data_IF_673488728776
#
_entry.id   IF_673488728776
#
_cell.length_a   1.000
_cell.length_b   1.000
_cell.length_c   1.000
_cell.angle_alpha   90.00
_cell.angle_beta   90.00
_cell.angle_gamma   90.00
#
_symmetry.space_group_name_H-M   'P 1'
#
loop_
_entity.id
_entity.type
_entity.pdbx_description
1 polymer ?
#
# COMPACT_ATOMS: atom_id res chain seq x y z
N UNK A 1 4.33 -5.89 -0.08
CA UNK A 1 3.53 -6.80 -0.23
C UNK A 1 3.23 -7.12 -1.72
N UNK A 2 3.54 -6.14 -2.59
CA UNK A 2 3.10 -6.46 -4.11
C UNK A 2 3.91 -7.03 -4.84
N UNK A 3 5.36 -7.95 -4.61
CA UNK A 3 5.60 -8.78 -5.06
C UNK A 3 5.04 -10.34 -4.37
N UNK A 4 4.55 -10.73 -3.23
CA UNK A 4 3.75 -11.56 -2.72
C UNK A 4 2.53 -11.70 -3.45
N UNK A 5 2.12 -10.93 -3.77
CA UNK A 5 0.38 -11.01 -4.32
C UNK A 5 0.93 -10.68 -5.86
N UNK A 6 1.92 -11.60 -6.59
CA UNK A 6 2.27 -10.92 -7.87
C UNK A 6 2.01 -13.00 -8.46
N UNK A 7 2.04 -13.57 -7.10
CA UNK A 7 1.50 -15.24 -7.89
C UNK A 7 -0.15 -15.51 -7.56
N UNK A 8 -0.57 -15.92 -8.64
CA UNK A 8 -1.82 -16.64 -8.41
C UNK A 8 -2.31 -17.62 -7.35
N UNK A 9 -1.22 -18.45 -6.64
CA UNK A 9 -1.35 -19.07 -5.54
C UNK A 9 -1.49 -18.34 -4.46
N UNK A 10 -0.97 -16.92 -4.33
CA UNK A 10 -0.81 -16.24 -3.09
C UNK A 10 -2.07 -16.29 -2.38
N UNK A 11 -2.68 -16.50 -1.05
CA UNK A 11 -3.38 -15.42 -0.10
C UNK A 11 -3.35 -14.47 -0.08
N UNK A 12 -4.11 -13.47 0.03
CA UNK A 12 -4.41 -12.27 0.27
C UNK A 12 -4.36 -11.96 1.87
N UNK A 13 -4.70 -13.25 2.77
CA UNK A 13 -4.54 -13.10 4.13
C UNK A 13 -3.20 -13.42 4.59
N UNK A 14 -2.69 -14.44 4.22
CA UNK A 14 -1.43 -14.82 4.65
C UNK A 14 0.15 -13.68 4.20
N UNK A 15 0.13 -12.52 3.10
CA UNK A 15 0.49 -11.43 3.03
C UNK A 15 0.04 -10.23 4.04
N UNK A 16 -1.34 -10.25 4.37
CA UNK A 16 -1.67 -9.76 5.44
C UNK A 16 -1.20 -9.70 6.85
N UNK A 17 -1.17 -10.84 7.47
CA UNK A 17 -0.75 -11.49 8.07
C UNK A 17 1.20 -11.57 8.26
N UNK A 18 1.37 -11.59 7.74
CA UNK A 18 2.97 -11.44 7.23
C UNK A 18 3.08 -9.92 7.67
N UNK A 19 2.46 -8.57 7.27
CA UNK A 19 2.64 -7.47 7.64
C UNK A 19 2.53 -7.12 8.99
N UNK A 20 1.50 -8.00 9.89
CA UNK A 20 1.10 -7.59 11.58
C UNK A 20 2.50 -8.28 12.45
N UNK A 21 2.39 -9.25 11.42
CA UNK A 21 3.84 -10.10 12.33
C UNK A 21 4.87 -9.10 12.24
N UNK A 22 5.39 -8.52 11.52
CA UNK A 22 6.88 -7.35 10.98
C UNK A 22 6.27 -6.39 12.02
N UNK A 23 5.06 -5.76 12.22
CA UNK A 23 4.23 -4.74 12.97
C UNK A 23 4.76 -5.33 14.90
N UNK A 24 4.23 -6.69 15.03
CA UNK A 24 4.74 -7.05 16.03
C UNK A 24 5.97 -7.09 16.44
N UNK A 25 6.80 -7.66 15.86
CA UNK A 25 8.53 -7.52 15.70
C UNK A 25 8.61 -6.08 15.97
N UNK A 26 8.66 -5.02 15.00
CA UNK A 26 8.73 -3.87 15.34
C UNK A 26 8.43 -3.59 16.63
N UNK A 27 7.17 -3.84 16.89
CA UNK A 27 6.89 -3.37 18.61
C UNK A 27 7.52 -3.94 19.67
N UNK A 28 8.34 -5.30 19.60
CA UNK A 28 9.01 -5.65 20.50
C UNK A 28 9.98 -5.35 20.29
N UNK A 29 11.19 -5.13 19.58
CA UNK A 29 12.43 -4.53 19.28
C UNK A 29 12.49 -3.27 19.42
N UNK A 30 11.35 -2.34 19.06
CA UNK A 30 11.52 -0.83 18.80
C UNK A 30 10.27 -0.30 19.33
N UNK A 31 10.09 -0.34 20.28
CA UNK A 31 8.82 -0.10 21.33
C UNK A 31 8.14 1.44 21.14
N UNK A 32 8.76 2.19 21.32
CA UNK A 32 8.74 3.89 20.63
C UNK A 32 8.45 4.12 19.19
N UNK A 33 9.11 3.19 18.35
CA UNK A 33 8.96 3.12 16.93
C UNK A 33 7.13 3.81 16.93
N UNK A 34 7.30 4.92 15.92
CA UNK A 34 6.03 5.18 15.35
C UNK A 34 5.35 4.27 13.98
N UNK A 35 4.21 3.97 14.29
CA UNK A 35 4.16 2.98 12.19
C UNK A 35 3.03 3.44 11.86
N UNK A 36 3.58 4.21 10.87
CA UNK A 36 2.90 4.22 9.60
C UNK A 36 1.97 3.16 8.44
N UNK A 37 1.17 2.79 8.29
CA UNK A 37 1.29 1.69 7.37
C UNK A 37 -0.30 2.18 6.21
N UNK A 38 0.69 1.84 5.20
CA UNK A 38 -0.45 2.29 3.92
C UNK A 38 -0.68 1.01 3.15
N UNK A 39 -1.42 1.23 2.07
CA UNK A 39 -1.93 -0.01 0.64
C UNK A 39 -0.84 -0.16 0.42
N UNK A 40 -0.87 -1.11 -0.09
CA UNK A 40 -0.04 -2.02 -1.37
C UNK A 40 -0.44 -1.12 -3.12
N UNK A 41 -0.02 -0.70 -3.13
CA UNK A 41 0.22 0.66 -4.58
C UNK A 41 -0.42 -0.32 -5.11
N UNK A 42 -1.90 0.35 -6.28
CA UNK A 42 -2.50 0.11 -7.26
C UNK A 42 -1.37 -0.98 -8.60
N UNK A 43 -2.01 -1.53 -9.61
CA UNK A 43 -1.24 -2.48 -10.61
C UNK A 43 -2.02 -1.99 -11.59
N UNK A 44 -1.40 -1.96 -13.00
CA UNK A 44 -2.13 -2.06 -14.18
C UNK A 44 -2.44 -0.65 -15.30
N UNK A 45 -2.19 -0.76 -16.08
CA UNK A 45 -2.30 0.41 -16.86
C UNK A 45 -3.39 0.88 -17.86
N UNK A 46 -4.14 -0.49 -17.87
CA UNK A 46 -5.16 -1.01 -18.88
C UNK A 46 -6.01 -2.20 -18.92
N UNK A 47 -7.10 -2.57 -19.36
CA UNK A 47 -7.68 -3.84 -19.51
C UNK A 47 -6.73 -4.89 -20.06
N UNK A 48 -5.25 -4.91 -20.96
CA UNK A 48 -5.10 -5.43 -21.55
C UNK A 48 -3.43 -6.02 -20.34
N UNK A 49 -3.43 -5.52 -19.38
CA UNK A 49 -2.62 -5.57 -18.54
C UNK A 49 -3.32 -6.58 -17.56
N UNK A 50 -3.17 -8.23 -17.95
CA UNK A 50 -4.15 -8.87 -17.55
C UNK A 50 -3.74 -9.69 -16.47
N UNK A 51 -1.50 -9.55 -16.13
CA UNK A 51 -0.93 -10.14 -15.39
C UNK A 51 -1.02 -9.01 -13.70
N UNK A 52 -1.04 -7.61 -13.99
CA UNK A 52 -0.97 -6.79 -13.34
C UNK A 52 -2.28 -6.82 -12.21
N UNK A 53 -3.66 -6.60 -13.79
CA UNK A 53 -4.96 -6.26 -13.29
C UNK A 53 -5.39 -7.67 -11.72
N UNK A 54 -5.04 -8.86 -12.49
CA UNK A 54 -5.27 -9.94 -11.77
C UNK A 54 -4.53 -9.50 -9.83
N UNK A 55 -3.07 -8.93 -10.17
CA UNK A 55 -2.12 -8.78 -8.89
C UNK A 55 -3.20 -8.12 -7.75
N UNK A 56 -3.67 -6.85 -9.18
CA UNK A 56 -4.70 -5.99 -8.34
C UNK A 56 -5.67 -6.40 -7.09
N UNK A 57 -6.53 -6.88 -7.81
CA UNK A 57 -7.45 -7.77 -7.26
C UNK A 57 -7.17 -8.56 -5.81
N UNK A 58 -6.10 -9.15 -6.10
CA UNK A 58 -4.99 -9.59 -4.04
C UNK A 58 -4.70 -8.84 -3.68
N UNK A 59 -3.92 -7.51 -3.81
CA UNK A 59 -3.69 -6.57 -3.65
C UNK A 59 -4.86 -5.64 -2.61
N UNK A 60 -6.18 -5.37 -3.51
CA UNK A 60 -7.07 -4.31 -2.72
C UNK A 60 -7.78 -5.53 -2.25
N UNK A 61 -7.80 -6.68 -2.35
CA UNK A 61 -8.25 -7.13 -1.12
C UNK A 61 -7.37 -7.69 0.43
N UNK A 62 -5.80 -7.34 0.12
CA UNK A 62 -4.71 -7.07 1.07
C UNK A 62 -5.32 -6.05 1.57
N UNK A 63 -5.05 -5.03 1.01
CA UNK A 63 -5.41 -3.92 1.62
C UNK A 63 -6.74 -3.58 2.69
N UNK A 64 -7.87 -4.32 2.45
CA UNK A 64 -9.25 -4.33 2.95
C UNK A 64 -8.19 -4.96 4.63
N UNK A 65 -7.73 -5.86 4.68
CA UNK A 65 -6.96 -6.71 5.65
C UNK A 65 -6.34 -5.58 6.81
N UNK A 66 -4.98 -5.23 5.97
CA UNK A 66 -4.56 -4.41 6.13
C UNK A 66 -5.32 -2.91 7.03
N UNK A 67 -6.21 -2.26 6.17
CA UNK A 67 -7.18 -1.48 6.65
C UNK A 67 -7.58 -2.04 8.21
N UNK A 68 -8.26 -2.64 7.87
CA UNK A 68 -8.91 -3.55 9.10
C UNK A 68 -7.92 -3.70 10.65
N UNK A 69 -6.76 -4.02 10.00
CA UNK A 69 -6.02 -4.44 11.34
C UNK A 69 -5.33 -2.83 11.74
N UNK A 70 -5.34 -2.03 11.08
CA UNK A 70 -4.73 -0.53 11.51
C UNK A 70 -5.84 0.48 12.46
N UNK A 71 -7.15 0.09 11.82
CA UNK A 71 -8.73 0.33 12.44
C UNK A 71 -8.52 0.13 14.09
N UNK A 72 -8.10 -1.94 13.96
CA UNK A 72 -7.95 -1.95 15.40
C UNK A 72 -6.64 -1.89 16.53
N UNK A 73 -5.88 -1.18 16.02
CA UNK A 73 -4.77 -0.59 16.78
C UNK A 73 -4.51 0.83 16.56
N UNK A 74 -4.56 1.37 17.23
CA UNK A 74 -4.72 3.32 17.49
C UNK A 74 -3.57 3.30 17.61
N UNK A 75 -2.74 3.08 17.66
CA UNK A 75 -1.07 3.16 17.89
C UNK A 75 -0.38 3.32 16.29
N UNK A 76 -1.37 2.95 15.01
CA UNK A 76 -1.07 2.59 13.90
C UNK A 76 -1.50 3.98 13.02
N UNK A 77 -0.55 4.90 12.49
CA UNK A 77 -1.27 5.61 11.70
C UNK A 77 -1.49 5.09 10.20
N UNK A 78 -2.57 4.80 9.82
CA UNK A 78 -3.68 4.72 8.98
C UNK A 78 -3.45 5.76 7.78
N UNK A 79 -2.92 5.34 6.15
CA UNK A 79 -2.77 6.33 4.95
C UNK A 79 -3.03 5.68 3.77
N UNK A 80 -4.04 6.46 3.21
CA UNK A 80 -4.93 5.43 1.96
C UNK A 80 -4.41 6.32 1.06
N UNK A 81 -4.11 6.69 -0.16
CA UNK A 81 -4.15 7.14 -1.14
C UNK A 81 -3.92 7.38 -2.60
N UNK A 82 -4.73 5.48 -2.32
CA UNK A 82 -4.22 4.74 -3.81
C UNK A 82 -5.22 5.62 -4.71
N UNK A 83 -6.34 6.01 -4.43
CA UNK A 83 -7.23 6.79 -5.35
C UNK A 83 -6.33 8.08 -6.66
N UNK A 84 -5.62 8.53 -5.73
CA UNK A 84 -4.46 10.00 -6.43
C UNK A 84 -3.79 8.99 -7.12
N UNK A 85 -3.85 7.61 -7.39
CA UNK A 85 -2.57 7.18 -8.05
C UNK A 85 -3.24 6.34 -9.25
N UNK A 86 -4.71 6.68 -9.51
CA UNK A 86 -5.43 6.05 -10.36
C UNK A 86 -6.13 6.79 -11.09
N UNK A 87 -6.28 7.19 -12.47
CA UNK A 87 -7.06 7.10 -13.14
C UNK A 87 -8.33 7.70 -13.03
N UNK A 88 -8.99 8.90 -13.91
CA UNK A 88 -10.58 8.82 -14.12
C UNK A 88 -11.60 7.13 -14.85
N UNK A 89 -10.50 6.58 -15.65
CA UNK A 89 -10.45 5.41 -16.37
C UNK A 89 -10.88 4.10 -15.40
N UNK A 90 -10.05 3.79 -13.83
CA UNK A 90 -9.23 3.34 -13.16
C UNK A 90 -8.40 2.78 -13.32
N UNK A 91 -7.57 3.20 -14.36
CA UNK A 91 -6.38 2.50 -14.68
C UNK A 91 -5.18 3.48 -13.89
N UNK A 92 -3.86 3.04 -13.36
CA UNK A 92 -2.36 3.66 -12.86
C UNK A 92 -2.03 4.29 -14.74
N UNK A 93 -2.28 5.71 -14.54
CA UNK A 93 -1.20 6.10 -15.88
C UNK A 93 -0.17 6.09 -15.83
N UNK A 94 0.90 5.67 -16.94
CA UNK A 94 2.39 5.17 -17.29
C UNK A 94 3.43 6.39 -16.72
N UNK A 95 2.72 7.52 -16.76
CA UNK A 95 3.26 8.50 -15.98
C UNK A 95 3.50 8.52 -14.62
N UNK A 96 2.76 8.08 -13.99
CA UNK A 96 2.60 7.37 -12.29
C UNK A 96 3.55 6.31 -12.53
N UNK A 97 3.56 4.57 -12.89
CA UNK A 97 3.77 3.60 -12.87
C UNK A 97 4.58 3.29 -14.28
N UNK A 98 5.18 3.78 -14.61
CA UNK A 98 5.77 3.46 -16.52
C UNK A 98 5.43 2.12 -16.96
N UNK A 99 6.04 0.91 -15.53
CA UNK A 99 6.70 -0.43 -15.56
C UNK A 99 5.44 -0.93 -14.94
N UNK A 100 4.35 -0.36 -14.78
CA UNK A 100 2.80 -0.73 -13.82
C UNK A 100 3.58 -1.39 -12.23
N UNK A 101 4.56 -0.78 -11.84
CA UNK A 101 4.99 -1.65 -10.67
C UNK A 101 5.43 -0.61 -9.84
N UNK A 102 6.25 0.20 -9.78
CA UNK A 102 7.49 1.16 -9.37
C UNK A 102 6.85 2.70 -9.54
N UNK A 103 6.49 3.11 -9.24
CA UNK A 103 6.55 4.72 -8.85
C UNK A 103 7.71 5.75 -9.70
N UNK A 104 7.03 6.27 -11.10
CA UNK A 104 8.34 7.44 -11.17
C UNK A 104 8.09 8.59 -10.45
N UNK A 105 8.67 9.53 -10.67
CA UNK A 105 8.79 10.93 -9.74
C UNK A 105 7.41 11.70 -9.48
N UNK A 106 6.84 11.85 -10.47
CA UNK A 106 5.34 11.95 -9.98
C UNK A 106 4.93 11.15 -9.33
N UNK A 107 5.09 9.80 -9.56
CA UNK A 107 4.29 8.43 -8.40
C UNK A 107 4.54 8.97 -6.76
N UNK A 108 6.04 8.94 -7.04
CA UNK A 108 7.02 9.51 -5.60
C UNK A 108 6.21 10.91 -4.70
N UNK A 109 5.90 12.01 -6.10
CA UNK A 109 5.60 13.47 -5.33
C UNK A 109 4.43 13.39 -5.05
N UNK A 110 3.03 12.64 -5.66
CA UNK A 110 1.99 12.36 -4.66
C UNK A 110 1.90 11.30 -3.96
N UNK A 111 2.81 10.72 -3.52
CA UNK A 111 3.18 9.90 -2.15
C UNK A 111 3.35 11.07 -1.21
N UNK A 112 4.42 11.25 -1.38
CA UNK A 112 5.07 12.39 -0.66
C UNK A 112 3.93 13.60 0.01
N UNK A 113 3.40 13.90 -0.99
CA UNK A 113 2.12 14.86 -0.45
C UNK A 113 1.09 14.09 0.26
N UNK A 114 0.48 12.85 0.01
CA UNK A 114 0.16 11.66 0.94
C UNK A 114 0.93 11.85 2.47
N UNK A 115 1.85 11.87 2.52
CA UNK A 115 2.19 11.11 3.76
C UNK A 115 2.84 12.20 4.53
N UNK A 116 3.21 13.66 3.50
CA UNK A 116 3.82 14.60 4.78
C UNK A 116 2.62 14.93 6.16
N UNK A 117 1.86 15.30 6.10
CA UNK A 117 0.76 15.71 6.95
C UNK A 117 0.66 14.37 8.23
N UNK A 118 0.55 13.30 7.54
CA UNK A 118 0.58 12.31 8.78
C UNK A 118 1.87 12.56 9.24
N UNK A 119 3.27 12.17 8.33
CA UNK A 119 4.72 12.24 8.98
C UNK A 119 4.44 13.58 10.37
N UNK A 120 4.04 14.75 9.57
CA UNK A 120 4.58 16.26 10.90
C UNK A 120 3.18 15.56 12.39
N UNK A 121 1.99 15.12 11.97
CA UNK A 121 1.28 14.85 12.83
C UNK A 121 1.97 13.59 13.93
N UNK A 122 2.51 12.74 13.21
CA UNK A 122 3.01 11.25 14.03
C UNK A 122 3.94 11.72 14.81
N UNK A 123 4.97 12.61 14.36
CA UNK A 123 6.61 13.16 14.69
C UNK A 123 6.32 14.35 15.41
N UNK A 124 4.89 14.84 15.85
CA UNK A 124 4.67 16.29 16.96
C UNK A 124 5.46 17.57 15.91
N UNK A 125 5.22 17.41 14.66
CA UNK A 125 6.01 18.91 14.33
C UNK A 125 4.84 19.58 13.30
#
# INVERSE_FOLDING_TARGET
>A
GTNNNSSEDTDPANVAKGVERIVALVRARQPKAKIILHPIFPRGVSADSARHNKARVRHDRTNELLKAFAQANPDIAWIDFNDKLVGADGWVPREIMADEIHPTDKGYDLWMEALAPVLSQVLGK
#
